data_IF_472957217399
#
_entry.id   IF_472957217399
#
_cell.length_a   1.000
_cell.length_b   1.000
_cell.length_c   1.000
_cell.angle_alpha   90.00
_cell.angle_beta   90.00
_cell.angle_gamma   90.00
#
_symmetry.space_group_name_H-M   'P 1'
#
loop_
_entity.id
_entity.type
_entity.pdbx_description
1 polymer ?
#
# COMPACT_ATOMS: atom_id res chain seq x y z
N UNK A 1 13.37 7.24 1.35
CA UNK A 1 13.81 8.08 0.31
C UNK A 1 14.51 7.56 -0.91
N UNK A 2 15.87 7.19 -0.53
CA UNK A 2 17.08 6.59 -1.57
C UNK A 2 16.52 5.12 -2.68
N UNK A 3 16.20 4.18 -2.17
CA UNK A 3 15.49 3.24 -2.65
C UNK A 3 14.59 3.50 -3.64
N UNK A 4 13.32 4.10 -3.47
CA UNK A 4 12.49 4.64 -4.43
C UNK A 4 12.86 5.06 -5.60
N UNK A 5 13.76 6.57 -5.38
CA UNK A 5 14.38 7.22 -6.62
C UNK A 5 15.40 6.58 -7.13
N UNK A 6 16.51 5.22 -6.82
CA UNK A 6 17.34 4.90 -7.34
C UNK A 6 16.03 4.16 -8.49
N UNK A 7 15.01 3.24 -7.98
CA UNK A 7 14.50 2.44 -8.72
C UNK A 7 13.56 3.26 -9.67
N UNK A 8 13.54 4.31 -9.94
CA UNK A 8 12.84 5.17 -10.81
C UNK A 8 13.80 5.86 -11.67
N UNK A 9 14.94 6.34 -11.17
CA UNK A 9 16.27 6.29 -12.19
C UNK A 9 16.65 5.50 -13.35
N UNK A 10 16.61 4.48 -12.67
CA UNK A 10 16.66 3.31 -13.50
C UNK A 10 15.70 2.75 -14.77
N UNK A 11 14.12 3.65 -14.36
CA UNK A 11 13.65 3.68 -15.41
C UNK A 11 12.30 2.25 -14.97
N UNK A 12 12.56 1.67 -13.85
CA UNK A 12 11.75 0.19 -13.05
C UNK A 12 10.51 1.77 -12.18
N UNK A 13 9.31 0.46 -12.22
CA UNK A 13 8.19 0.78 -11.45
C UNK A 13 8.79 -0.07 -9.36
N UNK A 14 7.90 0.49 -8.31
CA UNK A 14 7.95 -0.42 -6.96
C UNK A 14 7.33 -0.17 -6.43
N UNK A 15 6.69 -1.38 -5.57
CA UNK A 15 5.68 -1.22 -4.17
C UNK A 15 6.25 -1.73 -3.44
N UNK A 16 5.83 -0.60 -2.09
CA UNK A 16 6.26 -0.67 -0.75
C UNK A 16 5.36 -1.69 0.11
N UNK A 17 5.41 -2.88 0.32
CA UNK A 17 4.73 -3.38 1.14
C UNK A 17 4.55 -2.63 2.71
N UNK A 18 3.70 -2.70 3.38
CA UNK A 18 4.04 -2.43 5.04
C UNK A 18 4.17 -3.91 5.29
N UNK A 19 4.73 -3.97 6.71
CA UNK A 19 5.44 -5.54 7.17
C UNK A 19 4.26 -5.13 8.33
N UNK A 20 3.44 -6.51 8.55
CA UNK A 20 2.51 -6.96 9.90
C UNK A 20 3.50 -6.28 11.45
N UNK A 21 4.53 -6.02 11.01
CA UNK A 21 5.30 -5.39 12.68
C UNK A 21 4.99 -3.42 12.54
N UNK A 22 4.12 -3.38 11.98
CA UNK A 22 3.38 -2.08 11.97
C UNK A 22 1.74 -1.86 12.66
N UNK A 23 0.95 -2.81 13.17
CA UNK A 23 -0.14 -2.65 13.24
C UNK A 23 -1.21 -1.85 13.14
N UNK A 24 -0.32 -0.61 13.27
CA UNK A 24 -1.09 1.02 13.58
C UNK A 24 -1.63 1.32 11.99
N UNK A 25 -0.44 1.42 11.31
CA UNK A 25 -0.41 1.47 9.80
C UNK A 25 -1.44 0.41 8.75
N UNK A 26 -0.77 -0.52 9.47
CA UNK A 26 -2.03 -1.88 8.54
C UNK A 26 -3.31 -1.96 8.98
N UNK A 27 -4.10 -1.28 10.11
CA UNK A 27 -5.07 -0.81 10.28
C UNK A 27 -5.76 0.06 9.84
N UNK A 28 -4.87 1.52 9.52
CA UNK A 28 -5.04 2.29 8.69
C UNK A 28 -5.85 2.19 7.56
N UNK A 29 -4.72 1.62 6.82
CA UNK A 29 -4.81 0.76 5.28
C UNK A 29 -6.53 -0.28 5.39
N UNK A 30 -6.32 -0.97 6.18
CA UNK A 30 -7.43 -1.75 6.53
C UNK A 30 -9.03 -1.11 5.86
N UNK A 31 -9.12 -0.31 7.54
CA UNK A 31 -10.22 1.06 7.49
C UNK A 31 -10.24 1.99 6.37
N UNK A 32 -9.39 2.09 5.64
CA UNK A 32 -9.23 2.93 4.44
C UNK A 32 -10.45 2.17 3.01
N UNK A 33 -9.67 1.07 3.07
CA UNK A 33 -10.28 0.42 1.71
C UNK A 33 -11.60 -0.35 2.21
N UNK A 34 -12.07 -0.50 3.88
CA UNK A 34 -13.53 -0.63 4.06
C UNK A 34 -14.45 0.46 4.28
N UNK A 35 -13.87 1.87 4.33
CA UNK A 35 -15.04 2.70 4.43
C UNK A 35 -15.52 3.07 3.10
N UNK A 36 -17.05 2.97 3.23
CA UNK A 36 -18.24 2.85 2.17
C UNK A 36 -18.02 4.02 1.40
N UNK A 37 -17.11 5.39 2.14
CA UNK A 37 -17.76 6.44 1.86
C UNK A 37 -16.12 7.03 0.76
N UNK A 38 -14.80 5.98 1.00
CA UNK A 38 -13.89 5.65 0.07
C UNK A 38 -13.99 5.72 -1.58
N UNK A 39 -13.56 6.87 -2.10
CA UNK A 39 -13.60 6.75 -3.72
C UNK A 39 -13.83 5.22 -4.14
N UNK A 40 -14.10 4.75 -4.76
CA UNK A 40 -13.98 3.27 -5.49
C UNK A 40 -13.18 3.07 -6.15
N UNK A 41 -11.86 2.11 -5.00
CA UNK A 41 -11.03 1.36 -5.85
C UNK A 41 -11.00 1.17 -7.32
N UNK A 42 -10.28 1.02 -7.93
CA UNK A 42 -9.75 0.12 -8.87
C UNK A 42 -10.04 -0.85 -8.63
N UNK A 43 -10.12 -2.18 -8.91
CA UNK A 43 -10.67 -3.37 -8.41
C UNK A 43 -9.72 -5.00 -9.90
N UNK A 44 -8.78 -5.51 -9.32
CA UNK A 44 -8.74 -6.54 -9.78
C UNK A 44 -8.57 -7.86 -9.17
N UNK A 45 -9.59 -8.80 -10.14
CA UNK A 45 -10.00 -10.33 -9.35
C UNK A 45 -9.47 -11.06 -10.63
N UNK A 46 -8.93 -12.08 -9.99
CA UNK A 46 -7.71 -13.10 -10.67
C UNK A 46 -8.09 -14.62 -10.25
N UNK A 47 -8.70 -15.78 -10.94
CA UNK A 47 -8.90 -17.08 -10.64
C UNK A 47 -7.84 -17.43 -11.47
N UNK A 48 -7.09 -18.17 -10.43
CA UNK A 48 -6.05 -19.46 -11.38
C UNK A 48 -5.99 -20.58 -11.03
N UNK A 49 -6.44 -21.58 -11.63
CA UNK A 49 -6.33 -23.12 -11.30
C UNK A 49 -5.16 -23.92 -11.97
N UNK A 50 -4.37 -24.56 -11.10
CA UNK A 50 -3.36 -24.99 -11.52
C UNK A 50 -2.72 -25.94 -10.24
N UNK A 51 -2.01 -27.03 -10.70
CA UNK A 51 -2.03 -28.23 -9.81
C UNK A 51 -2.67 -28.86 -8.90
N UNK A 52 -3.91 -28.70 -9.09
CA UNK A 52 -5.01 -29.45 -8.57
C UNK A 52 -5.16 -28.26 -7.30
N UNK A 53 -4.65 -26.75 -7.14
CA UNK A 53 -5.16 -25.56 -6.67
C UNK A 53 -5.91 -25.04 -7.20
N UNK A 54 -7.01 -24.06 -6.37
CA UNK A 54 -7.26 -22.90 -7.15
C UNK A 54 -6.78 -21.91 -6.14
N UNK A 55 -6.44 -20.50 -6.55
CA UNK A 55 -5.88 -19.32 -5.97
C UNK A 55 -6.63 -18.32 -6.56
N UNK A 56 -7.48 -17.60 -5.67
CA UNK A 56 -8.24 -16.54 -5.98
C UNK A 56 -7.41 -15.21 -5.45
N UNK A 57 -6.60 -13.90 -6.32
CA UNK A 57 -6.50 -12.90 -5.98
C UNK A 57 -7.01 -12.28 -6.69
N UNK A 58 -7.30 -10.89 -4.92
CA UNK A 58 -7.93 -9.60 -5.33
C UNK A 58 -7.21 -8.35 -4.93
N UNK A 59 -7.02 -7.30 -5.78
CA UNK A 59 -6.41 -6.05 -5.89
C UNK A 59 -7.15 -5.00 -5.71
N UNK A 60 -7.28 -4.19 -4.63
CA UNK A 60 -7.60 -2.80 -4.57
C UNK A 60 -6.32 -1.70 -4.81
N UNK A 61 -7.06 -0.65 -5.57
CA UNK A 61 -5.82 0.64 -5.88
C UNK A 61 -6.88 1.86 -5.05
N UNK A 62 -6.09 2.80 -4.81
CA UNK A 62 -6.56 3.68 -4.69
C UNK A 62 -5.26 4.82 -4.98
N UNK A 63 -5.45 5.64 -5.55
CA UNK A 63 -4.67 7.11 -5.78
C UNK A 63 -4.57 8.40 -4.85
N UNK A 64 -5.70 8.18 -4.02
CA UNK A 64 -5.86 8.75 -2.70
C UNK A 64 -4.97 8.54 -1.35
N UNK A 65 -4.28 9.13 -0.81
CA UNK A 65 -3.08 9.05 -0.36
C UNK A 65 -3.01 10.44 0.94
N UNK A 66 -4.00 11.30 0.70
CA UNK A 66 -3.94 12.48 1.54
C UNK A 66 -4.71 11.76 2.79
N UNK A 67 -5.20 10.94 2.84
CA UNK A 67 -5.62 10.24 4.30
C UNK A 67 -4.67 9.69 5.29
N UNK A 68 -3.31 9.40 4.55
CA UNK A 68 -2.07 9.19 5.41
C UNK A 68 -1.37 10.47 5.78
N UNK A 69 -2.03 11.16 6.18
CA UNK A 69 -1.66 12.65 6.39
C UNK A 69 -1.73 12.67 7.59
N UNK A 70 -1.25 11.79 9.00
CA UNK A 70 -1.27 12.52 10.25
C UNK A 70 0.21 12.97 10.50
N UNK A 71 0.00 14.00 11.68
CA UNK A 71 1.65 14.11 12.40
C UNK A 71 2.15 12.79 12.91
N UNK A 72 2.07 11.80 12.63
CA UNK A 72 2.80 10.57 13.17
C UNK A 72 4.20 10.31 13.12
N UNK A 73 4.96 10.87 13.89
CA UNK A 73 6.41 10.68 14.47
C UNK A 73 6.40 9.46 14.61
N UNK A 74 8.01 8.93 13.91
CA UNK A 74 8.22 7.86 14.06
C UNK A 74 9.78 8.21 15.20
N UNK A 75 10.60 7.65 16.13
CA UNK A 75 11.89 8.16 16.81
C UNK A 75 12.30 7.42 15.91
N UNK A 76 13.68 8.97 15.75
CA UNK A 76 14.10 9.17 14.81
C UNK A 76 14.01 9.60 13.01
N UNK A 77 12.71 10.14 13.12
CA UNK A 77 12.33 11.16 11.56
C UNK A 77 13.53 11.86 12.01
N UNK A 78 14.01 12.14 10.53
CA UNK A 78 14.91 13.20 9.90
C UNK A 78 13.97 14.49 9.81
N UNK A 79 14.39 15.20 10.88
CA UNK A 79 14.26 16.85 10.38
C UNK A 79 15.18 17.21 9.42
N UNK A 80 13.67 17.74 8.59
CA UNK A 80 14.13 18.95 7.90
C UNK A 80 14.82 20.55 8.49
N UNK A 81 15.78 21.15 7.96
CA UNK A 81 15.89 22.88 8.48
C UNK A 81 14.72 23.46 7.98
#
# INVERSE_FOLDING_TARGET
PKVAAAIIDAGADYLLAVKANQPGLMGEIERFFDDPQCPAADRCEETDKGHGRIEERRVAISTQVDWLAGERRFPGEYRLP
#
